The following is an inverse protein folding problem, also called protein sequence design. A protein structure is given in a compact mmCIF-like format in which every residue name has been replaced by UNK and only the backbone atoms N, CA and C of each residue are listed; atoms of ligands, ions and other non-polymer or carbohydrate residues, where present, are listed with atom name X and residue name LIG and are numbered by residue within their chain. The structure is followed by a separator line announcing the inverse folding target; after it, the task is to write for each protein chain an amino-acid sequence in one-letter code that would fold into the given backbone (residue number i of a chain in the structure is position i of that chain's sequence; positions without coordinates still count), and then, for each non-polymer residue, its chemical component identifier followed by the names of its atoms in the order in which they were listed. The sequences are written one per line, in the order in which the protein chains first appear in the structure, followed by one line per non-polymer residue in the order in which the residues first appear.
data_IF_064692322725
#
_entry.id   IF_064692322725
#
_cell.length_a   1.000
_cell.length_b   1.000
_cell.length_c   1.000
_cell.angle_alpha   90.00
_cell.angle_beta   90.00
_cell.angle_gamma   90.00
#
_symmetry.space_group_name_H-M   'P 1'
#
loop_
_entity.id
_entity.type
_entity.pdbx_description
1 polymer ?
#
# COMPACT_ATOMS: atom_id res chain seq x y z
N UNK A 1 4.87 -3.37 40.50
CA UNK A 1 3.75 -3.29 39.47
C UNK A 1 4.13 -3.59 38.07
N UNK A 2 4.73 -4.58 37.54
CA UNK A 2 5.01 -4.21 36.18
C UNK A 2 3.38 -4.62 35.22
N UNK A 3 3.15 -3.35 34.31
CA UNK A 3 1.80 -3.43 33.36
C UNK A 3 2.40 -3.95 32.13
N UNK A 4 1.66 -5.55 32.64
CA UNK A 4 2.23 -6.53 31.46
C UNK A 4 1.83 -5.98 29.80
N UNK A 5 2.71 -5.83 28.76
CA UNK A 5 2.88 -4.25 27.50
C UNK A 5 1.41 -5.84 27.38
N UNK A 6 0.57 -5.15 26.72
CA UNK A 6 -0.40 -6.07 26.37
C UNK A 6 0.09 -6.71 24.82
N UNK A 7 -0.63 -8.04 24.63
CA UNK A 7 0.65 -8.67 23.06
C UNK A 7 -0.61 -9.53 22.28
N UNK A 8 -1.07 -8.06 21.56
CA UNK A 8 -2.49 -8.27 21.10
C UNK A 8 -2.09 -8.21 19.09
N UNK A 9 -2.39 -8.62 18.29
CA UNK A 9 -2.13 -8.29 16.95
C UNK A 9 -3.40 -8.38 16.52
N UNK A 10 -3.50 -7.37 15.50
CA UNK A 10 -4.54 -6.99 14.71
C UNK A 10 -4.17 -6.86 13.24
N UNK A 11 -4.81 -8.30 12.42
CA UNK A 11 -3.89 -8.14 11.52
C UNK A 11 -5.03 -7.61 10.34
N UNK A 12 -4.64 -7.48 8.63
CA UNK A 12 -5.43 -7.27 7.86
C UNK A 12 -4.95 -7.63 6.50
N UNK A 13 -5.82 -8.30 5.93
CA UNK A 13 -4.48 -8.91 4.29
C UNK A 13 -5.97 -8.81 2.92
N UNK A 14 -5.15 -7.97 2.42
CA UNK A 14 -5.79 -7.12 0.88
C UNK A 14 -5.08 -7.64 -0.26
N UNK A 15 -5.49 -7.82 -1.46
CA UNK A 15 -5.19 -8.02 -3.06
C UNK A 15 -5.85 -7.01 -3.75
N UNK A 16 -4.57 -6.35 -4.32
CA UNK A 16 -4.91 -5.26 -5.56
C UNK A 16 -4.21 -5.15 -6.97
N UNK A 17 -5.56 -5.05 -7.75
CA UNK A 17 -4.89 -5.02 -9.19
C UNK A 17 -3.62 -4.00 -9.35
N UNK A 18 -3.26 -4.68 -10.67
CA UNK A 18 -2.38 -3.37 -11.32
C UNK A 18 -3.38 -2.74 -12.66
N UNK A 19 -2.96 -1.43 -12.62
CA UNK A 19 -3.71 -0.73 -13.80
C UNK A 19 -2.46 -0.17 -14.62
N UNK A 20 -3.20 0.02 -15.93
CA UNK A 20 -2.47 0.25 -17.41
C UNK A 20 -3.40 1.28 -17.90
N UNK A 21 -2.54 2.55 -17.70
CA UNK A 21 -2.93 3.50 -18.51
C UNK A 21 -3.37 3.79 -20.04
N UNK A 22 -4.76 4.39 -20.25
CA UNK A 22 -4.44 4.42 -21.58
C UNK A 22 -4.92 6.05 -22.14
N UNK A 23 -5.07 6.89 -21.01
CA UNK A 23 -5.07 8.34 -21.69
C UNK A 23 -3.56 8.89 -19.80
N UNK A 24 -2.59 9.42 -20.13
CA UNK A 24 -1.23 8.83 -19.40
C UNK A 24 -1.20 10.05 -18.30
N UNK A 25 -0.94 9.67 -17.15
CA UNK A 25 -0.55 10.59 -16.20
C UNK A 25 0.66 10.93 -16.52
N UNK A 26 1.61 12.49 -16.99
CA UNK A 26 3.07 12.57 -17.47
C UNK A 26 3.04 14.13 -17.05
N UNK A 27 3.59 14.57 -15.74
CA UNK A 27 3.74 15.87 -15.30
C UNK A 27 3.18 16.10 -13.98
N UNK A 28 4.05 16.52 -13.33
CA UNK A 28 3.41 17.16 -12.22
C UNK A 28 3.25 18.64 -11.55
N UNK A 29 2.56 19.58 -11.27
CA UNK A 29 2.26 20.64 -10.58
C UNK A 29 2.78 21.10 -9.68
N UNK A 30 2.42 20.03 -9.06
CA UNK A 30 2.75 20.13 -7.45
C UNK A 30 3.77 18.59 -7.31
N UNK A 31 4.58 18.57 -6.55
CA UNK A 31 5.48 17.49 -6.49
C UNK A 31 5.23 17.00 -5.22
N UNK A 32 4.67 17.69 -4.31
CA UNK A 32 4.78 17.43 -2.46
C UNK A 32 3.26 16.86 -2.84
N UNK A 33 2.48 17.20 -3.39
CA UNK A 33 1.00 16.71 -3.53
C UNK A 33 0.73 15.74 -4.30
N UNK A 34 1.84 15.39 -5.01
CA UNK A 34 1.52 14.58 -6.57
C UNK A 34 0.60 15.14 -7.27
N UNK A 35 0.45 16.07 -7.42
CA UNK A 35 -0.68 16.90 -8.43
C UNK A 35 -0.52 16.56 -10.09
N UNK A 36 -1.43 16.26 -10.70
CA UNK A 36 -1.13 15.87 -12.18
C UNK A 36 -1.28 17.35 -12.61
N UNK A 37 -0.67 17.74 -14.10
CA UNK A 37 -1.20 18.96 -15.25
C UNK A 37 -2.29 18.45 -16.02
N UNK A 38 -2.75 17.12 -16.11
CA UNK A 38 -3.95 16.31 -16.45
C UNK A 38 -4.63 15.28 -16.28
N UNK A 39 -5.18 15.01 -16.67
CA UNK A 39 -6.24 14.08 -16.27
C UNK A 39 -5.69 12.79 -16.73
N UNK A 40 -5.77 11.19 -16.53
CA UNK A 40 -5.82 10.28 -16.46
C UNK A 40 -6.56 8.95 -16.88
N UNK A 41 -6.96 7.89 -17.93
CA UNK A 41 -7.72 7.14 -17.55
C UNK A 41 -7.05 6.14 -17.58
N UNK A 42 -7.19 4.83 -17.19
CA UNK A 42 -6.33 3.66 -16.81
C UNK A 42 -7.68 2.08 -17.01
N UNK A 43 -7.24 1.19 -17.01
CA UNK A 43 -7.70 0.12 -17.29
C UNK A 43 -7.53 -1.26 -16.29
N UNK A 44 -8.20 -1.38 -15.21
CA UNK A 44 -7.32 -2.13 -14.40
C UNK A 44 -7.64 -3.50 -15.02
N UNK A 45 -6.63 -4.50 -14.39
CA UNK A 45 -6.19 -5.74 -14.76
C UNK A 45 -6.39 -6.83 -14.21
N UNK A 46 -7.10 -8.54 -14.53
CA UNK A 46 -7.63 -8.75 -13.64
C UNK A 46 -6.24 -9.22 -12.79
N UNK A 47 -7.24 -9.65 -11.22
CA UNK A 47 -5.70 -10.07 -10.63
C UNK A 47 -4.77 -11.42 -10.17
N UNK A 48 -5.46 -12.35 -11.31
CA UNK A 48 -5.61 -13.35 -11.01
C UNK A 48 -3.57 -13.46 -11.51
N UNK A 49 -3.28 -12.95 -11.97
CA UNK A 49 -1.62 -13.07 -12.71
C UNK A 49 -0.97 -11.72 -12.25
N UNK A 50 -1.38 -10.73 -12.03
CA UNK A 50 -0.99 -9.39 -12.04
C UNK A 50 -1.42 -8.20 -10.72
N UNK A 51 -0.89 -8.63 -9.71
CA UNK A 51 -1.10 -8.35 -8.07
C UNK A 51 -0.71 -8.20 -7.31
N UNK A 52 -0.57 -6.66 -6.37
CA UNK A 52 -0.17 -6.93 -5.06
C UNK A 52 -0.87 -7.71 -3.93
N UNK A 53 -0.29 -8.39 -3.03
CA UNK A 53 -1.27 -8.97 -2.01
C UNK A 53 -0.40 -8.40 -0.56
N UNK A 54 -0.95 -7.62 0.35
CA UNK A 54 -0.30 -7.32 1.31
C UNK A 54 -1.12 -7.14 2.66
N UNK A 55 0.03 -7.70 3.68
CA UNK A 55 -0.63 -7.84 4.74
C UNK A 55 -0.36 -6.51 5.94
N UNK A 56 -1.18 -5.83 6.50
CA UNK A 56 -0.93 -4.92 7.38
C UNK A 56 -1.17 -5.53 8.98
N UNK A 57 -0.09 -5.51 9.71
CA UNK A 57 -0.16 -5.83 11.23
C UNK A 57 -0.24 -4.83 11.99
N UNK A 58 -0.67 -4.52 13.57
CA UNK A 58 -0.76 -4.05 14.48
C UNK A 58 -0.52 -4.67 15.53
N UNK A 59 -0.10 -3.75 16.51
CA UNK A 59 0.65 -4.44 17.99
C UNK A 59 1.23 -3.53 18.98
N UNK A 60 0.49 -3.32 20.05
CA UNK A 60 1.28 -2.70 21.66
C UNK A 60 2.96 -2.78 21.29
N UNK A 61 2.93 -4.08 21.15
CA UNK A 61 4.66 -5.02 21.32
C UNK A 61 5.53 -4.44 20.06
N UNK A 62 4.88 -3.38 18.80
CA UNK A 62 6.16 -3.51 18.12
C UNK A 62 6.40 -2.47 18.46
N UNK A 63 8.15 -1.77 18.26
CA UNK A 63 8.85 -0.81 18.68
C UNK A 63 8.65 0.28 17.38
N UNK A 64 8.43 0.17 16.54
CA UNK A 64 8.50 0.48 15.33
C UNK A 64 7.99 0.48 13.80
N UNK A 65 7.53 0.99 12.99
CA UNK A 65 7.27 0.68 11.58
C UNK A 65 7.78 0.19 10.82
N UNK A 66 7.78 -1.21 10.34
CA UNK A 66 8.38 -1.49 9.64
C UNK A 66 8.01 -2.49 8.25
N UNK A 67 8.63 -2.59 7.37
CA UNK A 67 8.04 -2.98 5.83
C UNK A 67 8.77 -3.87 5.52
N UNK A 68 8.38 -4.85 4.91
CA UNK A 68 9.00 -5.97 3.84
C UNK A 68 8.18 -6.23 2.36
N UNK A 69 9.21 -5.90 1.79
CA UNK A 69 8.95 -6.03 0.50
C UNK A 69 9.69 -7.42 -0.28
N UNK A 70 8.78 -8.36 -1.01
CA UNK A 70 9.23 -9.75 -1.79
C UNK A 70 10.15 -10.78 -0.94
N UNK A 71 9.99 -10.38 0.83
CA UNK A 71 11.03 -10.84 2.05
C UNK A 71 12.18 -9.94 2.11
N UNK A 72 12.16 -8.99 1.39
CA UNK A 72 13.37 -8.19 1.87
C UNK A 72 12.81 -7.08 2.60
#
# INVERSE_FOLDING_TARGET
MGVGTESWVVMATARSPTNIAVIKYWGKRDESLILPINDSISVTLDPDHLCTTTTVAASPAFDSDRMWLNGK
#
